data_IF_569866682055
#
_entry.id   IF_569866682055
#
_cell.length_a   1.000
_cell.length_b   1.000
_cell.length_c   1.000
_cell.angle_alpha   90.00
_cell.angle_beta   90.00
_cell.angle_gamma   90.00
#
_symmetry.space_group_name_H-M   'P 1'
#
loop_
_entity.id
_entity.type
_entity.pdbx_description
1 polymer ?
#
# COMPACT_ATOMS: atom_id res chain seq x y z
N UNK A 1 -30.94 5.44 -29.82
CA UNK A 1 -31.88 6.74 -29.18
C UNK A 1 -32.97 5.48 -28.24
N UNK A 2 -32.93 5.25 -26.96
CA UNK A 2 -33.54 4.78 -26.19
C UNK A 2 -34.97 4.92 -25.45
N UNK A 3 -35.96 4.72 -26.08
CA UNK A 3 -37.25 5.71 -25.34
C UNK A 3 -37.25 5.52 -24.11
N UNK A 4 -37.19 6.43 -23.31
CA UNK A 4 -38.02 6.67 -22.02
C UNK A 4 -39.89 6.55 -21.90
N UNK A 5 -39.82 5.38 -21.91
CA UNK A 5 -41.29 4.86 -21.12
C UNK A 5 -42.08 5.59 -20.74
N UNK A 6 -42.49 6.78 -20.94
CA UNK A 6 -43.73 7.58 -20.03
C UNK A 6 -44.54 6.57 -19.16
N UNK A 7 -43.81 6.14 -18.47
CA UNK A 7 -44.75 5.22 -16.72
C UNK A 7 -46.25 5.65 -16.77
N UNK A 8 -47.12 4.56 -17.26
CA UNK A 8 -48.48 4.75 -17.21
C UNK A 8 -48.87 5.06 -15.32
N UNK A 9 -49.34 6.37 -15.20
CA UNK A 9 -49.79 7.23 -13.82
C UNK A 9 -50.45 5.80 -13.00
N UNK A 10 -51.21 5.11 -13.82
CA UNK A 10 -51.99 3.62 -13.16
C UNK A 10 -50.74 2.84 -12.34
N UNK A 11 -49.64 2.31 -12.84
CA UNK A 11 -48.59 1.30 -12.92
C UNK A 11 -47.86 2.13 -11.91
N UNK A 12 -47.53 3.23 -11.82
CA UNK A 12 -47.06 3.94 -10.44
C UNK A 12 -47.54 3.96 -9.28
N UNK A 13 -49.13 4.29 -9.45
CA UNK A 13 -49.87 4.51 -8.56
C UNK A 13 -49.50 2.48 -7.86
N UNK A 14 -49.66 1.20 -8.51
CA UNK A 14 -49.78 0.11 -8.40
C UNK A 14 -48.44 0.15 -7.60
N UNK A 15 -46.86 0.70 -8.06
CA UNK A 15 -46.25 0.43 -7.63
C UNK A 15 -45.88 1.00 -6.12
N UNK A 16 -46.49 2.34 -6.10
CA UNK A 16 -46.77 3.03 -4.79
C UNK A 16 -47.48 2.33 -3.78
N UNK A 17 -48.36 1.64 -3.92
CA UNK A 17 -49.57 0.72 -3.23
C UNK A 17 -48.98 -0.51 -2.67
N UNK A 18 -48.06 -0.82 -3.85
CA UNK A 18 -47.02 -2.42 -3.16
C UNK A 18 -45.69 -1.94 -2.17
N UNK A 19 -45.10 -0.79 -2.76
CA UNK A 19 -43.89 -0.12 -1.71
C UNK A 19 -44.86 0.46 -0.33
N UNK A 20 -45.53 0.70 -0.35
CA UNK A 20 -46.31 1.11 1.17
C UNK A 20 -46.80 -0.40 1.81
N UNK A 21 -47.26 -1.16 1.07
CA UNK A 21 -47.58 -2.85 1.88
C UNK A 21 -46.17 -3.24 2.07
N UNK A 22 -45.14 -3.38 1.08
CA UNK A 22 -43.77 -4.22 1.07
C UNK A 22 -43.34 -3.51 2.51
N UNK A 23 -43.25 -2.00 3.02
CA UNK A 23 -42.65 -1.11 4.10
C UNK A 23 -43.11 -1.57 5.41
N UNK A 24 -44.95 -1.62 5.43
CA UNK A 24 -45.46 -2.20 6.60
C UNK A 24 -45.07 -3.53 6.76
N UNK A 25 -45.04 -4.48 6.14
CA UNK A 25 -44.97 -5.45 6.14
C UNK A 25 -43.76 -6.24 6.72
N UNK A 26 -42.70 -5.95 6.58
CA UNK A 26 -41.50 -6.38 6.73
C UNK A 26 -40.21 -5.25 7.60
N UNK A 27 -40.58 -4.43 8.38
CA UNK A 27 -40.16 -3.66 8.88
C UNK A 27 -38.12 -4.01 8.87
N UNK A 28 -37.72 -4.65 9.43
CA UNK A 28 -36.26 -4.87 9.51
C UNK A 28 -35.79 -4.91 7.91
N UNK A 29 -36.41 -5.38 6.91
CA UNK A 29 -36.04 -5.11 5.12
C UNK A 29 -36.20 -4.00 4.81
N UNK A 30 -36.85 -2.95 5.49
CA UNK A 30 -37.60 -1.54 4.84
C UNK A 30 -36.63 -0.77 4.95
N UNK A 31 -35.87 -0.94 5.86
CA UNK A 31 -34.85 -0.19 6.23
C UNK A 31 -33.92 -0.07 5.03
N UNK A 32 -33.15 -0.99 4.73
CA UNK A 32 -32.47 -1.21 3.61
C UNK A 32 -32.60 -1.04 2.18
N UNK A 33 -33.97 -1.37 2.26
CA UNK A 33 -34.75 -0.97 0.90
C UNK A 33 -35.01 0.46 0.53
N UNK A 34 -35.11 1.50 1.89
CA UNK A 34 -35.04 2.66 1.59
C UNK A 34 -33.57 3.62 1.75
N UNK A 35 -32.70 3.00 2.37
CA UNK A 35 -31.40 3.27 2.24
C UNK A 35 -31.00 2.88 0.70
N UNK A 36 -31.11 1.86 0.01
CA UNK A 36 -30.67 1.95 -1.37
C UNK A 36 -31.68 2.73 -2.13
N UNK A 37 -32.70 2.98 -2.04
CA UNK A 37 -33.39 4.26 -2.70
C UNK A 37 -32.74 5.42 -2.36
N UNK A 38 -32.46 6.01 -0.82
CA UNK A 38 -31.45 7.19 -0.84
C UNK A 38 -30.41 7.09 -1.86
N UNK A 39 -29.87 5.95 -1.41
CA UNK A 39 -28.45 5.74 -2.18
C UNK A 39 -28.40 5.93 -3.86
N UNK A 40 -29.75 5.53 -4.52
CA UNK A 40 -30.10 5.76 -5.93
C UNK A 40 -30.48 7.09 -6.17
N UNK A 41 -31.34 7.79 -5.22
CA UNK A 41 -31.70 9.24 -5.58
C UNK A 41 -30.89 10.40 -5.70
N UNK A 42 -30.04 10.17 -4.60
CA UNK A 42 -28.40 10.37 -4.31
C UNK A 42 -27.53 10.96 -5.37
N UNK A 43 -27.26 9.50 -6.41
CA UNK A 43 -26.70 9.45 -7.65
C UNK A 43 -27.75 9.76 -8.81
N UNK A 44 -28.64 10.41 -8.87
CA UNK A 44 -29.41 10.55 -9.81
C UNK A 44 -30.08 11.88 -9.39
N UNK A 45 -29.49 12.80 -8.16
CA UNK A 45 -29.56 14.16 -8.05
C UNK A 45 -31.40 14.15 -7.68
N UNK A 46 -31.86 13.21 -7.23
CA UNK A 46 -33.75 12.99 -7.02
C UNK A 46 -33.72 13.73 -5.90
N UNK A 47 -34.23 15.09 -5.45
CA UNK A 47 -34.52 15.44 -3.78
C UNK A 47 -35.85 15.31 -3.37
N UNK A 48 -36.28 15.14 -2.55
CA UNK A 48 -37.63 15.09 -2.30
C UNK A 48 -38.31 16.04 -2.62
N UNK A 49 -37.84 16.87 -2.93
CA UNK A 49 -38.52 17.84 -3.35
C UNK A 49 -39.21 17.91 -5.00
N UNK A 50 -37.73 17.59 -5.65
CA UNK A 50 -38.28 16.83 -6.74
C UNK A 50 -39.49 15.95 -7.10
N UNK A 51 -39.60 14.72 -5.60
CA UNK A 51 -40.01 13.61 -5.87
C UNK A 51 -41.60 14.32 -5.69
N UNK A 52 -41.88 15.58 -4.68
CA UNK A 52 -43.14 15.95 -4.06
C UNK A 52 -43.31 16.51 -5.15
N UNK A 53 -42.47 17.32 -5.82
CA UNK A 53 -43.12 18.25 -7.48
C UNK A 53 -43.80 17.02 -8.44
N UNK A 54 -43.15 15.85 -8.90
CA UNK A 54 -43.89 14.97 -9.57
C UNK A 54 -44.66 14.28 -8.88
N UNK A 55 -45.25 14.18 -7.65
CA UNK A 55 -46.55 13.52 -7.34
C UNK A 55 -47.62 14.76 -6.96
N UNK A 56 -46.82 15.67 -7.13
CA UNK A 56 -48.46 17.00 -7.01
C UNK A 56 -48.68 17.24 -8.53
N UNK A 57 -47.73 16.73 -9.85
CA UNK A 57 -48.24 17.16 -10.88
C UNK A 57 -48.70 16.25 -11.38
N UNK A 58 -48.69 14.53 -10.75
CA UNK A 58 -49.15 13.30 -11.53
C UNK A 58 -51.04 13.33 -10.74
N UNK A 59 -50.81 13.92 -9.31
CA UNK A 59 -52.42 14.01 -8.95
C UNK A 59 -53.17 14.47 -10.01
N UNK A 60 -54.78 14.03 -9.90
CA UNK A 60 -55.50 14.31 -11.07
C UNK A 60 -56.24 15.71 -11.05
N UNK A 61 -55.63 16.33 -10.33
CA UNK A 61 -56.47 17.80 -9.85
C UNK A 61 -54.75 18.78 -9.37
N UNK A 62 -53.79 18.72 -10.39
CA UNK A 62 -52.96 19.68 -9.18
C UNK A 62 -53.31 21.20 -9.18
N UNK A 63 -52.65 21.66 -8.06
CA UNK A 63 -53.04 22.96 -7.16
C UNK A 63 -52.89 24.24 -8.84
N UNK A 64 -53.28 24.96 -9.04
CA UNK A 64 -52.35 26.11 -9.81
C UNK A 64 -50.97 26.46 -10.08
N UNK A 65 -50.61 25.99 -10.14
CA UNK A 65 -48.97 26.66 -10.34
C UNK A 65 -48.75 28.13 -10.15
N UNK A 66 -48.96 28.73 -9.00
CA UNK A 66 -48.27 29.89 -9.12
C UNK A 66 -47.29 30.28 -10.36
N UNK A 67 -47.93 31.73 -10.81
CA UNK A 67 -46.75 31.58 -11.99
C UNK A 67 -45.28 32.39 -11.07
N UNK A 68 -44.09 31.82 -11.88
CA UNK A 68 -42.77 32.19 -11.11
C UNK A 68 -42.90 33.73 -11.42
N UNK A 69 -42.81 34.30 -10.42
CA UNK A 69 -42.60 35.77 -10.03
C UNK A 69 -41.40 36.10 -10.33
N UNK A 70 -41.31 36.85 -11.17
CA UNK A 70 -39.65 37.58 -11.87
C UNK A 70 -38.97 38.37 -10.39
N UNK A 71 -37.96 37.33 -10.43
CA UNK A 71 -37.21 38.03 -8.95
C UNK A 71 -36.73 39.33 -9.73
N UNK A 72 -37.03 40.46 -8.87
CA UNK A 72 -35.82 41.32 -9.38
C UNK A 72 -34.66 41.24 -8.87
N UNK A 73 -33.49 41.62 -10.08
CA UNK A 73 -32.26 41.21 -10.22
C UNK A 73 -31.47 42.16 -8.99
N UNK A 74 -31.21 41.41 -7.87
CA UNK A 74 -30.79 41.45 -6.34
C UNK A 74 -29.32 41.35 -6.92
N UNK A 75 -28.42 42.73 -7.31
CA UNK A 75 -27.33 43.10 -6.76
C UNK A 75 -26.45 41.95 -7.08
N UNK A 76 -25.74 42.16 -7.98
CA UNK A 76 -23.96 41.93 -8.86
C UNK A 76 -23.01 41.34 -7.45
N UNK A 77 -23.45 41.43 -6.27
CA UNK A 77 -21.86 40.50 -4.78
C UNK A 77 -22.06 39.38 -4.69
N UNK A 78 -23.16 38.81 -5.08
CA UNK A 78 -23.91 37.15 -4.54
C UNK A 78 -23.68 36.56 -5.76
N UNK A 79 -23.85 37.19 -7.49
CA UNK A 79 -22.99 36.61 -8.27
C UNK A 79 -21.57 36.79 -8.41
N UNK A 80 -20.86 37.73 -7.55
CA UNK A 80 -19.54 37.42 -8.13
C UNK A 80 -18.69 36.66 -6.83
N UNK A 81 -19.50 36.58 -6.27
CA UNK A 81 -19.41 35.52 -4.79
C UNK A 81 -20.07 33.64 -5.34
N UNK A 82 -21.00 33.90 -5.92
CA UNK A 82 -21.01 32.24 -6.56
C UNK A 82 -20.08 32.06 -7.88
N UNK A 83 -19.60 33.10 -8.53
CA UNK A 83 -18.80 32.73 -9.88
C UNK A 83 -17.83 32.47 -9.30
N UNK A 84 -16.90 33.05 -8.32
CA UNK A 84 -15.81 33.04 -7.77
C UNK A 84 -15.71 31.59 -6.79
N UNK A 85 -16.71 31.27 -6.04
CA UNK A 85 -17.02 29.50 -5.56
C UNK A 85 -17.13 28.37 -6.90
N UNK A 86 -17.83 29.24 -7.83
CA UNK A 86 -17.16 28.27 -9.50
C UNK A 86 -15.76 27.98 -9.66
N UNK A 87 -15.29 29.23 -9.86
CA UNK A 87 -13.92 29.47 -10.33
C UNK A 87 -12.92 28.29 -9.57
N UNK A 88 -13.17 28.58 -8.26
CA UNK A 88 -12.15 27.48 -7.18
C UNK A 88 -12.72 26.58 -6.75
N UNK A 89 -14.19 25.71 -7.58
CA UNK A 89 -14.22 24.58 -7.71
C UNK A 89 -13.63 23.92 -8.80
N UNK A 90 -13.93 24.72 -10.47
CA UNK A 90 -12.89 24.57 -11.45
C UNK A 90 -11.49 24.39 -11.00
N UNK A 91 -10.65 25.29 -10.41
CA UNK A 91 -9.42 24.55 -9.62
C UNK A 91 -9.35 23.48 -9.20
N UNK A 92 -9.95 23.38 -8.26
CA UNK A 92 -10.15 21.98 -7.28
C UNK A 92 -10.39 20.79 -8.27
N UNK A 93 -11.09 20.69 -8.85
CA UNK A 93 -11.36 19.74 -10.22
C UNK A 93 -10.26 19.44 -10.98
N UNK A 94 -9.28 20.65 -11.59
CA UNK A 94 -8.13 20.75 -12.43
C UNK A 94 -7.18 20.00 -11.23
N UNK A 95 -6.56 20.63 -9.83
CA UNK A 95 -5.90 20.08 -9.41
C UNK A 95 -6.25 18.34 -8.90
N UNK A 96 -7.76 17.53 -9.02
CA UNK A 96 -8.14 16.37 -8.36
C UNK A 96 -7.55 15.63 -10.24
N UNK A 97 -7.83 16.34 -11.20
CA UNK A 97 -7.65 15.47 -12.74
C UNK A 97 -5.95 15.71 -12.56
N UNK A 98 -5.40 16.72 -11.93
CA UNK A 98 -3.98 16.44 -11.90
C UNK A 98 -3.05 15.92 -11.11
N UNK A 99 -3.64 15.16 -10.10
CA UNK A 99 -3.36 14.68 -9.18
C UNK A 99 -3.52 12.83 -9.47
N UNK A 100 -4.68 12.75 -10.28
CA UNK A 100 -4.83 11.36 -10.67
C UNK A 100 -3.98 11.07 -11.81
N UNK A 101 -4.13 11.83 -12.78
CA UNK A 101 -2.66 11.86 -13.77
C UNK A 101 -1.24 11.09 -13.09
N UNK A 102 -1.11 11.95 -12.03
CA UNK A 102 0.04 11.51 -11.45
C UNK A 102 0.20 10.42 -10.88
N UNK A 103 -1.37 9.87 -9.88
CA UNK A 103 -1.30 8.84 -9.52
C UNK A 103 -1.22 7.22 -10.78
N UNK A 104 -1.78 8.03 -12.00
CA UNK A 104 -1.91 6.78 -13.08
C UNK A 104 -0.57 6.57 -13.05
N UNK A 105 0.55 7.28 -13.79
CA UNK A 105 2.00 7.55 -13.78
C UNK A 105 2.87 6.52 -12.75
N UNK A 106 2.42 6.90 -11.68
CA UNK A 106 3.27 6.21 -10.60
C UNK A 106 2.90 4.55 -10.57
N UNK A 107 1.31 4.56 -10.76
CA UNK A 107 1.00 3.12 -10.37
C UNK A 107 1.27 2.71 -11.96
N UNK A 108 2.08 2.83 -13.23
CA UNK A 108 2.49 2.31 -14.35
C UNK A 108 3.67 2.36 -13.75
N UNK A 109 4.35 3.11 -13.37
CA UNK A 109 6.26 3.09 -13.29
C UNK A 109 6.13 1.73 -12.03
N UNK A 110 5.37 1.53 -10.77
CA UNK A 110 5.63 0.59 -9.75
C UNK A 110 5.27 -0.73 -10.58
N UNK A 111 4.66 -0.58 -11.48
CA UNK A 111 4.01 -1.70 -12.18
C UNK A 111 5.38 -2.08 -13.42
N UNK A 112 6.02 -1.35 -14.22
CA UNK A 112 7.25 -1.61 -14.98
C UNK A 112 8.24 -2.13 -13.60
N UNK A 113 7.94 -1.61 -12.65
CA UNK A 113 9.47 -1.90 -12.09
C UNK A 113 9.30 -3.34 -11.04
N UNK A 114 8.04 -3.19 -10.80
CA UNK A 114 7.51 -4.85 -10.29
C UNK A 114 8.19 -6.20 -11.07
N UNK A 115 7.62 -5.67 -12.63
CA UNK A 115 7.68 -6.91 -13.66
C UNK A 115 9.65 -7.07 -14.00
N UNK A 116 10.02 -6.06 -13.46
CA UNK A 116 11.52 -5.89 -13.98
C UNK A 116 12.18 -6.53 -12.74
N UNK A 117 11.88 -6.37 -11.43
CA UNK A 117 12.28 -7.32 -10.07
C UNK A 117 11.97 -8.43 -10.06
N UNK A 118 10.62 -9.06 -10.93
CA UNK A 118 10.49 -10.54 -10.70
C UNK A 118 11.26 -11.46 -11.74
N UNK A 119 11.79 -10.49 -13.31
CA UNK A 119 12.53 -11.40 -14.07
C UNK A 119 14.02 -11.16 -13.27
N UNK A 120 14.36 -10.82 -12.77
CA UNK A 120 15.49 -10.69 -12.11
C UNK A 120 15.95 -11.54 -11.15
N UNK A 121 14.55 -11.91 -10.28
CA UNK A 121 14.40 -13.39 -9.31
C UNK A 121 14.11 -14.67 -10.47
N UNK A 122 13.74 -14.75 -11.24
CA UNK A 122 13.75 -16.05 -12.20
C UNK A 122 15.36 -16.10 -12.54
N UNK A 123 15.84 -14.69 -12.58
CA UNK A 123 17.20 -14.88 -13.23
C UNK A 123 18.17 -15.83 -12.17
N UNK A 124 17.81 -15.38 -11.37
CA UNK A 124 19.06 -15.62 -10.03
C UNK A 124 18.35 -17.18 -9.68
N UNK A 125 16.78 -17.44 -9.60
CA UNK A 125 16.88 -18.36 -9.51
C UNK A 125 17.17 -19.81 -10.46
N UNK A 126 17.53 -19.28 -11.33
CA UNK A 126 18.03 -20.20 -13.04
C UNK A 126 19.64 -20.66 -12.70
N UNK A 127 20.21 -19.18 -12.02
CA UNK A 127 21.69 -19.55 -11.96
C UNK A 127 22.01 -20.26 -10.87
N UNK A 128 21.21 -20.12 -9.52
CA UNK A 128 21.00 -21.58 -8.26
C UNK A 128 20.62 -22.72 -8.62
N UNK A 129 19.60 -23.22 -9.70
CA UNK A 129 19.68 -24.15 -10.31
C UNK A 129 20.58 -25.06 -11.10
N UNK A 130 20.94 -23.58 -11.88
CA UNK A 130 22.63 -24.33 -12.09
C UNK A 130 23.58 -24.61 -11.54
N UNK A 131 23.82 -24.15 -10.68
CA UNK A 131 25.06 -24.13 -9.67
C UNK A 131 24.76 -25.64 -8.91
N UNK A 132 23.44 -25.44 -8.46
CA UNK A 132 23.43 -26.76 -7.41
C UNK A 132 23.61 -28.24 -8.30
N UNK A 133 23.29 -28.35 -9.83
CA UNK A 133 23.13 -28.91 -10.68
C UNK A 133 24.73 -29.27 -11.12
N UNK A 134 25.44 -27.88 -11.76
CA UNK A 134 27.07 -28.31 -11.56
C UNK A 134 27.91 -29.21 -10.53
N UNK A 135 27.22 -28.97 -8.84
CA UNK A 135 27.81 -29.49 -7.80
C UNK A 135 26.69 -30.54 -7.62
N UNK A 136 25.98 -31.09 -8.03
CA UNK A 136 25.78 -32.97 -8.54
C UNK A 136 26.26 -33.47 -9.19
N UNK A 137 27.04 -32.74 -10.46
CA UNK A 137 27.29 -33.57 -11.44
C UNK A 137 29.12 -33.76 -11.01
N UNK A 138 29.54 -32.63 -10.12
CA UNK A 138 31.09 -32.73 -9.74
C UNK A 138 30.58 -33.31 -8.47
N UNK A 139 29.99 -33.68 -7.55
CA UNK A 139 29.62 -34.97 -6.22
C UNK A 139 29.75 -36.52 -7.18
N UNK A 140 29.00 -36.14 -8.07
CA UNK A 140 28.73 -37.42 -8.86
C UNK A 140 30.09 -38.10 -9.30
N UNK A 141 31.24 -37.35 -10.18
CA UNK A 141 32.11 -37.49 -10.57
C UNK A 141 33.14 -37.79 -9.70
N UNK A 142 33.30 -37.35 -8.22
CA UNK A 142 34.05 -37.32 -7.42
C UNK A 142 33.82 -38.89 -6.26
N UNK A 143 32.23 -39.19 -6.30
CA UNK A 143 32.09 -40.49 -5.83
C UNK A 143 32.44 -41.57 -6.72
N UNK A 144 31.79 -41.21 -8.16
CA UNK A 144 32.70 -42.62 -9.29
C UNK A 144 33.82 -42.60 -8.90
N UNK A 145 34.55 -41.53 -9.20
CA UNK A 145 36.18 -42.15 -8.64
C UNK A 145 36.72 -42.61 -7.70
N UNK A 146 36.12 -42.00 -6.44
CA UNK A 146 36.70 -43.08 -5.39
C UNK A 146 35.97 -44.28 -5.40
N UNK A 147 34.72 -44.60 -6.21
CA UNK A 147 34.36 -46.20 -6.14
C UNK A 147 35.51 -46.82 -6.78
N UNK A 148 35.71 -46.41 -8.02
CA UNK A 148 36.95 -46.62 -8.78
C UNK A 148 38.36 -47.21 -8.21
N UNK A 149 38.55 -45.85 -7.49
CA UNK A 149 39.65 -45.35 -6.78
C UNK A 149 39.63 -46.74 -5.74
N UNK A 150 38.81 -47.29 -4.98
CA UNK A 150 39.46 -48.52 -3.84
C UNK A 150 39.92 -49.59 -4.39
N UNK A 151 41.57 -49.56 -4.65
CA UNK A 151 41.70 -51.02 -4.34
C UNK A 151 41.30 -52.00 -3.08
N UNK A 152 41.00 -53.31 -3.54
CA UNK A 152 40.66 -53.94 -2.64
C UNK A 152 41.66 -54.47 -1.17
N UNK A 153 42.43 -53.05 -0.97
CA UNK A 153 43.53 -52.98 0.20
C UNK A 153 43.55 -52.30 1.31
N UNK A 154 42.49 -51.00 1.22
CA UNK A 154 42.58 -50.03 1.73
C UNK A 154 42.33 -50.05 3.49
N UNK A 155 42.83 -50.98 4.48
CA UNK A 155 42.53 -50.76 5.49
C UNK A 155 43.73 -50.12 6.44
N UNK A 156 44.41 -49.97 5.91
CA UNK A 156 45.86 -49.20 6.22
C UNK A 156 45.69 -47.82 5.92
N UNK A 157 45.50 -47.14 4.65
CA UNK A 157 45.76 -45.97 4.32
C UNK A 157 44.95 -45.15 5.25
N UNK A 158 43.85 -45.17 5.64
CA UNK A 158 42.54 -44.60 6.94
C UNK A 158 43.24 -43.84 8.10
N UNK A 159 44.26 -44.55 8.39
CA UNK A 159 44.78 -44.82 9.84
C UNK A 159 46.14 -44.04 9.82
N UNK A 160 46.82 -43.85 9.18
CA UNK A 160 48.03 -42.67 8.69
C UNK A 160 47.20 -41.27 8.34
N UNK A 161 45.93 -40.79 7.34
CA UNK A 161 45.41 -39.79 7.62
C UNK A 161 44.36 -39.11 8.53
N UNK A 162 44.11 -40.53 9.75
CA UNK A 162 43.35 -39.86 11.00
C UNK A 162 44.90 -39.22 12.29
N UNK A 163 45.75 -39.63 12.03
CA UNK A 163 47.05 -39.94 12.64
C UNK A 163 47.49 -38.41 11.99
N UNK A 164 47.75 -37.82 10.79
CA UNK A 164 48.36 -36.49 10.77
C UNK A 164 47.23 -35.78 10.81
N UNK A 165 45.90 -35.78 10.94
CA UNK A 165 45.45 -34.33 11.31
C UNK A 165 45.00 -34.74 12.54
N UNK A 166 45.00 -35.79 13.54
CA UNK A 166 44.96 -35.71 14.68
C UNK A 166 46.74 -35.09 15.47
N UNK A 167 47.76 -35.33 14.74
CA UNK A 167 49.01 -34.14 15.02
C UNK A 167 48.66 -32.66 15.38
N UNK A 168 48.15 -32.72 13.92
CA UNK A 168 47.95 -30.84 13.89
C UNK A 168 47.49 -30.39 14.40
N UNK A 169 45.93 -30.74 14.88
CA UNK A 169 44.89 -30.30 15.82
C UNK A 169 45.47 -30.26 17.10
N UNK A 170 46.63 -31.67 17.41
CA UNK A 170 47.11 -31.32 19.09
C UNK A 170 48.20 -29.91 18.77
N UNK A 171 48.86 -29.81 18.08
CA UNK A 171 49.94 -28.55 17.90
C UNK A 171 49.02 -27.82 18.10
N UNK A 172 47.88 -27.09 17.71
CA UNK A 172 47.31 -26.02 17.24
C UNK A 172 46.56 -25.80 18.91
N UNK A 173 46.73 -26.71 19.77
CA UNK A 173 45.43 -26.83 21.14
C UNK A 173 46.97 -26.10 21.69
N UNK A 174 48.10 -26.78 21.91
CA UNK A 174 49.35 -27.00 22.91
C UNK A 174 49.97 -25.48 22.77
N UNK A 175 49.57 -24.51 21.65
CA UNK A 175 50.04 -23.31 21.46
C UNK A 175 48.94 -22.18 21.83
N UNK A 176 48.23 -22.64 21.73
CA UNK A 176 46.83 -21.57 22.67
C UNK A 176 46.69 -21.96 24.18
N UNK A 177 46.98 -22.96 24.89
CA UNK A 177 47.24 -23.26 26.09
C UNK A 177 48.26 -22.42 26.99
N UNK A 178 49.47 -22.31 25.98
CA UNK A 178 51.08 -21.16 26.80
C UNK A 178 50.30 -19.98 26.28
N UNK A 179 49.44 -19.52 25.41
CA UNK A 179 48.99 -17.66 25.92
C UNK A 179 47.75 -17.84 26.95
N UNK A 180 47.33 -18.66 27.58
CA UNK A 180 46.53 -18.45 28.90
C UNK A 180 46.89 -19.03 29.91
N UNK A 181 48.00 -19.74 30.60
CA UNK A 181 48.83 -20.09 31.25
C UNK A 181 50.06 -18.57 31.53
N UNK A 182 50.10 -17.87 30.64
CA UNK A 182 51.26 -16.56 31.56
C UNK A 182 50.68 -15.97 32.33
N UNK A 183 50.65 -15.32 34.25
CA UNK A 183 50.15 -14.55 34.65
C UNK A 183 50.90 -13.70 34.65
N UNK A 184 50.30 -12.24 34.81
CA UNK A 184 50.24 -10.89 34.75
C UNK A 184 50.69 -10.61 36.28
N UNK A 185 51.99 -9.70 36.53
CA UNK A 185 52.18 -8.76 37.55
C UNK A 185 52.40 -7.21 37.89
N UNK A 186 51.07 -7.28 38.61
CA UNK A 186 50.59 -5.96 39.22
C UNK A 186 50.24 -4.61 38.51
N UNK A 187 49.08 -4.42 38.59
CA UNK A 187 48.24 -3.50 39.50
C UNK A 187 48.78 -2.06 39.61
N UNK A 188 48.00 -1.09 39.56
CA UNK A 188 47.84 0.31 40.12
C UNK A 188 46.35 0.97 39.86
N UNK A 189 45.48 1.17 40.27
CA UNK A 189 44.70 1.58 40.83
C UNK A 189 44.11 2.58 40.19
N UNK A 190 42.68 2.27 39.97
CA UNK A 190 41.39 3.18 40.23
C UNK A 190 40.92 4.74 40.33
N UNK A 191 39.99 5.29 39.61
CA UNK A 191 39.09 5.98 40.05
C UNK A 191 38.26 6.02 38.86
N UNK A 192 36.90 5.62 39.15
CA UNK A 192 35.75 5.56 37.92
C UNK A 192 34.95 6.95 38.38
N UNK A 193 34.35 7.19 37.70
CA UNK A 193 32.54 7.78 37.64
C UNK A 193 31.95 7.78 36.31
N UNK A 194 30.48 7.27 36.91
CA UNK A 194 29.89 6.92 35.78
C UNK A 194 28.89 7.35 34.60
N UNK A 195 28.97 6.57 33.51
CA UNK A 195 27.73 7.06 32.47
C UNK A 195 26.75 7.67 32.42
N UNK A 196 27.13 8.35 30.73
CA UNK A 196 25.70 7.65 29.76
C UNK A 196 25.66 8.77 29.06
N UNK A 197 25.31 8.32 27.97
CA UNK A 197 24.14 8.89 26.26
C UNK A 197 24.94 9.63 25.38
N UNK A 198 24.99 8.85 24.22
CA UNK A 198 24.55 9.35 23.06
C UNK A 198 25.26 10.41 22.48
N UNK A 199 25.56 10.07 20.86
CA UNK A 199 25.66 10.88 20.23
C UNK A 199 27.28 10.96 19.95
N UNK A 200 27.89 10.53 18.95
CA UNK A 200 27.19 10.90 17.21
C UNK A 200 27.78 9.96 16.18
N UNK A 201 27.38 10.39 14.85
CA UNK A 201 28.07 10.01 13.98
C UNK A 201 27.27 8.68 12.95
N UNK A 202 26.73 8.70 12.00
CA UNK A 202 26.36 9.40 11.21
C UNK A 202 24.88 9.38 10.72
N UNK A 203 24.22 10.77 10.27
CA UNK A 203 23.82 11.40 9.07
C UNK A 203 22.81 11.08 8.59
N UNK A 204 22.37 11.59 8.64
CA UNK A 204 20.86 12.33 7.37
C UNK A 204 19.68 12.84 8.33
N UNK A 205 19.15 13.71 7.86
CA UNK A 205 19.06 14.88 7.54
C UNK A 205 17.34 15.86 8.41
N UNK A 206 17.86 17.80 8.27
CA UNK A 206 16.74 18.32 7.76
C UNK A 206 17.17 19.59 7.97
N UNK A 207 17.31 20.23 6.76
CA UNK A 207 17.02 21.92 6.89
C UNK A 207 16.13 22.02 7.95
N UNK A 208 16.53 23.84 8.59
CA UNK A 208 15.62 24.73 8.30
C UNK A 208 15.77 25.99 9.11
N UNK A 209 15.47 27.08 9.62
CA UNK A 209 15.59 28.20 8.85
C UNK A 209 16.24 29.02 10.12
N UNK A 210 16.81 30.35 10.16
CA UNK A 210 16.15 31.43 10.74
C UNK A 210 17.12 32.87 10.98
N UNK A 211 17.09 33.96 10.44
CA UNK A 211 16.88 35.38 10.94
C UNK A 211 18.17 35.78 11.79
N UNK A 212 19.22 37.01 11.52
CA UNK A 212 18.53 38.35 11.69
C UNK A 212 19.31 39.23 11.53
N UNK A 213 19.11 40.40 11.03
CA UNK A 213 19.79 42.04 11.33
C UNK A 213 21.33 42.33 10.79
N UNK A 214 21.75 42.93 10.88
CA UNK A 214 21.12 44.68 11.22
C UNK A 214 21.92 45.51 10.51
N UNK A 215 21.78 46.39 9.80
CA UNK A 215 22.26 47.82 9.37
C UNK A 215 23.57 48.26 8.83
N UNK A 216 23.56 49.59 8.27
CA UNK A 216 24.18 50.52 8.03
C UNK A 216 25.51 50.80 7.07
N UNK A 217 25.40 50.84 5.36
CA UNK A 217 26.03 51.64 4.80
C UNK A 217 25.54 52.71 3.85
#
# INVERSE_FOLDING_TARGET
MSDTQTIDPRELRILSDILALVLDENAGQSETALAAIRARAGKNQVTGGALKNLFTAIAPNPPPRAAPKPRAPRATKASAAAKKEIEESHARIAEMADSIRTLDATLRDTRVELRASLARNEALTAELRQTQQARAETQAALSAAHNNSRPAGRRSSGLIVAAAVGALTGFALTEAFHLLAQPSPAQASATYPPVRHNGQAWLMPSSSPSHTGHMLS
#
